data_IF_017558502627
#
_entry.id   IF_017558502627
#
_cell.length_a   1.000
_cell.length_b   1.000
_cell.length_c   1.000
_cell.angle_alpha   90.00
_cell.angle_beta   90.00
_cell.angle_gamma   90.00
#
_symmetry.space_group_name_H-M   'P 1'
#
loop_
_entity.id
_entity.type
_entity.pdbx_description
1 polymer ?
#
# COMPACT_ATOMS: atom_id res chain seq x y z
N UNK A 1 -5.03 -14.66 0.90
CA UNK A 1 -4.08 -14.82 -0.04
C UNK A 1 -2.96 -14.24 0.24
N UNK A 2 -1.04 -14.54 0.30
CA UNK A 2 -0.23 -13.63 0.58
C UNK A 2 -0.40 -12.83 -0.92
N UNK A 3 0.03 -11.79 -0.98
CA UNK A 3 0.58 -10.33 -1.92
C UNK A 3 1.67 -9.90 -1.83
N UNK A 4 2.50 -9.70 -2.52
CA UNK A 4 4.08 -9.56 -1.81
C UNK A 4 4.64 -9.71 -0.43
N UNK A 5 4.47 -8.83 0.20
CA UNK A 5 4.68 -8.89 1.92
C UNK A 5 3.85 -8.63 2.99
N UNK A 6 2.16 -8.71 2.35
CA UNK A 6 1.23 -8.58 2.68
C UNK A 6 0.33 -10.16 2.95
N UNK A 7 -0.33 -10.42 4.02
CA UNK A 7 -1.89 -11.15 4.03
C UNK A 7 -3.36 -10.24 3.49
N UNK A 8 -4.12 -10.88 2.42
CA UNK A 8 -4.98 -10.25 2.32
C UNK A 8 -6.45 -10.96 2.45
N UNK A 9 -7.52 -11.07 2.70
CA UNK A 9 -8.31 -12.33 2.69
C UNK A 9 -9.18 -11.09 1.42
N UNK A 10 -9.42 -11.96 0.66
CA UNK A 10 -10.34 -11.56 -0.65
C UNK A 10 -11.39 -12.13 -0.89
N UNK A 11 -12.68 -11.19 -1.17
CA UNK A 11 -14.13 -11.43 -1.01
C UNK A 11 -14.77 -11.60 -2.53
N UNK A 12 -15.00 -12.32 -2.81
CA UNK A 12 -15.99 -12.57 -3.63
C UNK A 12 -17.16 -11.33 -3.53
N UNK A 13 -17.45 -10.36 -3.92
CA UNK A 13 -18.74 -9.54 -3.89
C UNK A 13 -20.31 -10.21 -4.16
N UNK A 14 -19.64 -11.02 -4.87
CA UNK A 14 -21.17 -11.83 -5.25
C UNK A 14 -21.43 -12.82 -3.94
N UNK A 15 -20.70 -12.90 -2.83
CA UNK A 15 -20.97 -14.00 -1.86
C UNK A 15 -21.81 -12.23 -0.72
N UNK A 16 -20.80 -11.59 -0.40
CA UNK A 16 -20.82 -10.54 0.09
C UNK A 16 -21.90 -9.63 0.41
N UNK A 17 -22.27 -9.08 -1.35
CA UNK A 17 -23.44 -8.30 -0.85
C UNK A 17 -24.86 -8.70 -0.34
N UNK A 18 -24.95 -9.38 -0.95
CA UNK A 18 -26.57 -10.33 -0.14
C UNK A 18 -26.53 -10.51 1.23
N UNK A 19 -25.30 -9.90 2.05
CA UNK A 19 -25.38 -10.11 3.72
C UNK A 19 -24.82 -8.78 4.06
N UNK A 20 -24.72 -7.78 3.42
CA UNK A 20 -24.55 -6.69 3.62
C UNK A 20 -25.89 -5.57 4.24
N UNK A 21 -26.83 -5.93 3.77
CA UNK A 21 -27.99 -5.23 4.79
C UNK A 21 -28.26 -6.20 5.93
N UNK A 22 -28.36 -7.53 6.56
CA UNK A 22 -28.54 -8.13 7.26
C UNK A 22 -27.65 -7.41 8.04
N UNK A 23 -26.18 -7.31 8.32
CA UNK A 23 -25.33 -7.49 9.21
C UNK A 23 -25.25 -6.15 9.25
N UNK A 24 -25.41 -4.84 8.59
CA UNK A 24 -25.85 -3.55 9.14
C UNK A 24 -24.40 -3.02 8.36
N UNK A 25 -23.94 -3.21 7.52
CA UNK A 25 -22.89 -3.00 6.10
C UNK A 25 -21.69 -3.45 6.22
N UNK A 26 -20.87 -3.18 5.55
CA UNK A 26 -19.20 -3.81 5.17
C UNK A 26 -18.16 -3.86 6.15
N UNK A 27 -18.68 -3.00 7.24
CA UNK A 27 -18.01 -2.29 8.05
C UNK A 27 -18.08 -3.65 9.65
N UNK A 28 -19.16 -3.97 9.46
CA UNK A 28 -20.12 -4.66 10.63
C UNK A 28 -19.22 -6.49 9.94
N UNK A 29 -19.28 -6.47 8.79
CA UNK A 29 -18.96 -7.92 8.27
C UNK A 29 -17.42 -7.85 8.56
N UNK A 30 -16.49 -7.25 8.00
CA UNK A 30 -15.10 -7.35 8.07
C UNK A 30 -14.49 -6.65 9.38
N UNK A 31 -15.50 -6.46 9.95
CA UNK A 31 -14.69 -6.06 11.84
C UNK A 31 -15.56 -7.58 12.65
N UNK A 32 -16.32 -7.84 12.28
CA UNK A 32 -16.31 -9.51 12.77
C UNK A 32 -15.68 -10.37 12.32
N UNK A 33 -15.76 -10.47 10.98
CA UNK A 33 -14.51 -11.72 10.47
C UNK A 33 -13.27 -11.50 10.50
N UNK A 34 -12.71 -10.49 11.07
CA UNK A 34 -11.03 -10.27 11.43
C UNK A 34 -10.82 -10.12 12.73
N UNK A 35 -11.88 -10.56 13.55
CA UNK A 35 -12.18 -10.65 15.27
C UNK A 35 -11.43 -8.89 16.06
N UNK A 36 -11.66 -7.95 15.03
CA UNK A 36 -11.41 -6.26 15.09
C UNK A 36 -11.87 -5.96 17.10
N UNK A 37 -11.04 -5.20 17.53
CA UNK A 37 -11.32 -4.85 18.59
C UNK A 37 -10.47 -5.74 19.80
N UNK A 38 -9.66 -6.53 18.99
CA UNK A 38 -8.37 -7.10 20.27
C UNK A 38 -7.54 -7.21 19.40
N UNK A 39 -6.25 -6.72 20.09
CA UNK A 39 -4.67 -6.35 19.59
C UNK A 39 -4.06 -7.84 19.26
N UNK A 40 -4.75 -9.03 19.34
CA UNK A 40 -4.56 -10.30 19.20
C UNK A 40 -5.58 -10.64 17.90
N UNK A 41 -6.34 -10.03 17.75
CA UNK A 41 -7.42 -10.38 16.74
C UNK A 41 -8.07 -12.23 16.66
N UNK A 42 -7.80 -12.72 17.93
CA UNK A 42 -8.14 -14.21 18.04
C UNK A 42 -9.43 -14.71 17.89
N UNK A 43 -10.34 -14.05 17.97
CA UNK A 43 -11.95 -14.32 17.44
C UNK A 43 -12.08 -14.26 15.88
N UNK A 44 -11.16 -14.04 14.85
CA UNK A 44 -10.87 -14.08 13.18
C UNK A 44 -10.31 -14.52 12.48
N UNK A 45 -10.11 -13.73 11.25
CA UNK A 45 -9.05 -14.06 10.55
C UNK A 45 -7.73 -12.55 10.54
N UNK A 46 -8.03 -12.26 11.12
CA UNK A 46 -6.72 -10.84 11.46
C UNK A 46 -5.80 -12.03 11.67
N UNK A 47 -4.43 -11.07 11.69
CA UNK A 47 -3.34 -11.27 12.21
C UNK A 47 -2.57 -10.75 13.51
N UNK A 48 -3.40 -9.97 13.79
CA UNK A 48 -2.51 -8.75 14.64
C UNK A 48 -1.56 -8.04 14.64
N UNK A 49 -1.38 -7.59 13.09
CA UNK A 49 -0.48 -6.57 12.62
C UNK A 49 -1.85 -5.74 11.05
N UNK A 50 -0.47 -4.86 10.79
CA UNK A 50 -1.51 -3.71 9.89
C UNK A 50 -1.39 -4.37 8.10
N UNK A 51 -0.15 -5.64 8.51
CA UNK A 51 0.37 -6.23 7.08
C UNK A 51 -0.41 -7.59 7.08
N UNK A 52 -1.37 -8.26 8.22
CA UNK A 52 -2.14 -8.92 7.89
C UNK A 52 -3.63 -8.92 8.22
N UNK A 53 -3.76 -7.80 8.97
CA UNK A 53 -5.28 -7.42 8.96
C UNK A 53 -5.65 -6.84 7.35
N UNK A 54 -6.37 -7.10 6.53
CA UNK A 54 -6.20 -6.47 5.27
C UNK A 54 -7.60 -7.49 4.43
N UNK A 55 -8.56 -6.57 4.06
CA UNK A 55 -9.20 -7.12 3.17
C UNK A 55 -9.62 -6.66 1.51
N UNK A 56 -10.42 -7.39 0.88
CA UNK A 56 -10.63 -6.76 -0.20
C UNK A 56 -12.03 -7.86 -0.76
N UNK A 57 -13.15 -6.66 -1.38
CA UNK A 57 -13.78 -6.87 -1.68
C UNK A 57 -13.70 -6.79 -3.75
N UNK A 58 -13.72 -7.91 -4.24
CA UNK A 58 -13.54 -7.81 -5.92
C UNK A 58 -15.00 -8.59 -6.50
N UNK A 59 -14.93 -7.88 -7.24
CA UNK A 59 -16.18 -7.91 -8.66
C UNK A 59 -15.98 -7.73 -9.79
N UNK A 60 -16.26 -8.76 -10.94
CA UNK A 60 -16.37 -7.95 -12.51
C UNK A 60 -16.43 -6.40 -12.51
N UNK A 61 -15.86 -5.68 -13.33
CA UNK A 61 -16.52 -4.45 -13.70
C UNK A 61 -17.37 -4.49 -14.45
N UNK A 62 -17.99 -3.34 -14.28
CA UNK A 62 -19.25 -2.71 -15.29
C UNK A 62 -18.83 -1.88 -16.27
N UNK A 63 -17.57 -1.01 -15.85
CA UNK A 63 -16.95 -0.23 -16.81
C UNK A 63 -16.00 -0.96 -18.03
N UNK A 64 -16.29 0.15 -19.06
CA UNK A 64 -15.52 -0.09 -20.38
C UNK A 64 -13.75 -0.39 -20.15
N UNK A 65 -13.25 -1.44 -20.50
CA UNK A 65 -11.77 -1.70 -20.43
C UNK A 65 -11.01 -1.54 -19.18
N UNK A 66 -11.92 -2.12 -18.04
CA UNK A 66 -11.91 -2.83 -16.64
C UNK A 66 -12.28 -4.06 -16.45
N UNK A 67 -11.15 -4.91 -16.21
CA UNK A 67 -11.70 -6.45 -15.84
C UNK A 67 -12.49 -6.07 -14.12
N UNK A 68 -11.63 -5.73 -13.73
CA UNK A 68 -12.34 -6.44 -11.80
C UNK A 68 -11.92 -4.90 -11.42
N UNK A 69 -13.07 -4.53 -10.87
CA UNK A 69 -13.38 -3.20 -9.68
C UNK A 69 -13.08 -4.08 -8.23
N UNK A 70 -12.11 -3.45 -7.42
CA UNK A 70 -12.15 -3.64 -6.01
C UNK A 70 -12.19 -2.67 -5.18
N UNK A 71 -12.65 -3.21 -4.16
CA UNK A 71 -12.15 -2.65 -2.76
C UNK A 71 -11.66 -2.84 -1.69
N UNK A 72 -10.54 -1.81 -1.40
CA UNK A 72 -9.26 -2.36 -0.23
C UNK A 72 -10.43 -1.67 1.02
N UNK A 73 -10.00 -2.58 1.91
CA UNK A 73 -10.46 -1.96 3.61
C UNK A 73 -9.35 -2.67 4.42
N UNK A 74 -8.62 -1.56 4.82
CA UNK A 74 -7.80 -1.47 5.84
C UNK A 74 -8.24 -1.81 7.30
N UNK A 75 -8.67 -3.71 8.11
CA UNK A 75 -9.51 -3.60 9.13
C UNK A 75 -8.58 -3.05 10.41
N UNK A 76 -8.86 -2.21 11.03
CA UNK A 76 -8.15 -1.97 12.43
C UNK A 76 -7.95 -3.36 13.52
N UNK A 77 -7.01 -3.31 14.27
CA UNK A 77 -6.38 -4.34 15.32
C UNK A 77 -7.17 -3.61 16.97
N UNK A 78 -6.94 -2.74 17.58
CA UNK A 78 -7.31 -2.53 18.55
C UNK A 78 -8.57 -1.88 18.54
N UNK A 79 -9.07 -1.08 17.67
CA UNK A 79 -10.40 -0.71 17.72
C UNK A 79 -11.06 -1.38 15.98
N UNK A 80 -12.69 -1.09 16.79
CA UNK A 80 -13.91 -1.83 16.21
C UNK A 80 -14.09 -0.78 14.76
N UNK A 81 -13.04 -0.45 14.07
CA UNK A 81 -12.97 0.38 12.82
C UNK A 81 -12.86 -0.05 11.37
N UNK A 82 -13.43 -0.23 10.05
CA UNK A 82 -12.74 -0.06 9.19
C UNK A 82 -12.12 0.89 8.23
N UNK A 83 -10.78 0.88 7.74
CA UNK A 83 -10.32 2.18 6.56
C UNK A 83 -10.41 1.84 5.27
N UNK A 84 -11.29 2.84 4.57
CA UNK A 84 -11.41 2.59 3.22
C UNK A 84 -10.55 3.67 2.39
N UNK A 85 -10.26 4.68 2.86
CA UNK A 85 -9.64 6.10 2.34
C UNK A 85 -8.36 5.79 1.19
N UNK A 86 -7.69 4.71 1.60
CA UNK A 86 -6.37 4.21 0.27
C UNK A 86 -6.46 2.93 0.32
N UNK A 87 -5.85 2.42 -0.99
CA UNK A 87 -4.79 1.35 -2.03
C UNK A 87 -4.30 0.70 -0.91
N UNK A 88 -3.76 -0.80 -1.63
CA UNK A 88 -3.02 -1.63 -1.16
C UNK A 88 -2.22 -2.50 -2.10
N UNK A 89 -1.22 -1.83 -2.60
CA UNK A 89 -0.81 -2.65 -3.70
C UNK A 89 -0.08 -4.31 -3.72
N UNK A 90 0.16 -4.42 -2.37
CA UNK A 90 0.62 -5.56 -2.10
C UNK A 90 -0.81 -6.27 -2.13
N UNK A 91 -1.72 -6.33 -1.51
CA UNK A 91 -3.56 -6.87 -1.99
C UNK A 91 -3.63 -6.33 -3.19
N UNK A 92 -3.64 -5.59 -4.23
CA UNK A 92 -3.95 -5.91 -5.54
C UNK A 92 -2.81 -6.69 -6.30
N UNK A 93 -1.50 -6.71 -5.58
CA UNK A 93 -0.70 -8.03 -6.54
C UNK A 93 -1.14 -9.44 -6.39
N UNK A 94 -1.67 -9.78 -5.28
CA UNK A 94 -2.81 -10.76 -5.02
C UNK A 94 -4.25 -10.46 -5.96
N UNK A 95 -4.55 -9.94 -5.89
CA UNK A 95 -6.33 -9.65 -6.54
C UNK A 95 -5.78 -10.02 -8.06
N UNK A 96 -5.03 -9.53 -8.65
CA UNK A 96 -4.74 -9.93 -9.93
C UNK A 96 -4.78 -11.39 -10.21
N UNK A 97 -3.83 -12.05 -9.20
CA UNK A 97 -3.79 -13.63 -9.34
C UNK A 97 -5.26 -14.12 -8.95
N UNK A 98 -6.20 -13.66 -8.59
CA UNK A 98 -7.35 -14.40 -7.65
C UNK A 98 -8.29 -13.97 -8.31
N UNK A 99 -8.15 -13.06 -9.36
CA UNK A 99 -9.47 -12.80 -10.90
C UNK A 99 -8.98 -13.44 -11.94
N UNK A 100 -7.44 -14.04 -12.33
CA UNK A 100 -7.01 -14.75 -12.96
C UNK A 100 -7.73 -16.18 -12.92
N UNK A 101 -7.04 -16.62 -11.25
CA UNK A 101 -7.75 -18.39 -10.85
C UNK A 101 -9.04 -18.29 -10.83
N UNK A 102 -9.75 -17.31 -10.22
CA UNK A 102 -11.26 -17.28 -10.57
C UNK A 102 -12.12 -17.11 -11.55
N UNK A 103 -11.33 -16.69 -12.58
CA UNK A 103 -12.45 -17.05 -13.95
C UNK A 103 -12.86 -15.65 -13.85
N UNK A 104 -12.29 -14.75 -13.25
CA UNK A 104 -12.44 -12.90 -14.07
C UNK A 104 -12.47 -12.68 -15.09
N UNK A 105 -11.39 -13.01 -15.88
CA UNK A 105 -11.10 -12.87 -17.09
C UNK A 105 -10.19 -13.51 -17.98
N UNK A 106 -10.98 -13.60 -19.52
CA UNK A 106 -9.78 -14.65 -20.33
C UNK A 106 -8.55 -14.90 -20.23
N UNK A 107 -7.88 -16.16 -20.25
CA UNK A 107 -6.51 -16.23 -20.32
C UNK A 107 -5.90 -16.02 -21.92
N UNK A 108 -5.01 -15.23 -21.69
CA UNK A 108 -4.16 -14.86 -22.77
C UNK A 108 -2.96 -16.09 -22.76
N UNK A 109 -3.07 -16.49 -23.88
CA UNK A 109 -2.04 -17.82 -24.20
C UNK A 109 -0.37 -17.74 -23.77
N UNK A 110 -0.04 -16.82 -23.80
CA UNK A 110 1.14 -16.17 -23.12
C UNK A 110 1.48 -15.10 -21.81
N UNK A 111 1.18 -14.53 -21.98
CA UNK A 111 0.75 -13.37 -20.45
C UNK A 111 -0.61 -13.21 -20.35
N UNK A 112 -1.25 -13.26 -19.28
CA UNK A 112 -2.53 -12.92 -19.08
C UNK A 112 -2.43 -11.38 -18.21
N UNK A 113 -2.74 -10.17 -18.85
CA UNK A 113 -3.53 -8.65 -17.78
C UNK A 113 -4.46 -8.57 -17.49
N UNK A 114 -4.68 -8.43 -16.05
CA UNK A 114 -5.90 -7.79 -15.79
C UNK A 114 -5.65 -6.81 -14.80
N UNK A 115 -6.53 -6.11 -16.30
CA UNK A 115 -6.61 -4.44 -15.59
C UNK A 115 -7.76 -4.21 -14.89
N UNK A 116 -7.68 -3.77 -13.50
CA UNK A 116 -8.26 -3.42 -11.94
C UNK A 116 -8.25 -2.29 -11.82
N UNK A 117 -9.59 -1.52 -11.58
CA UNK A 117 -9.87 -0.73 -10.58
C UNK A 117 -9.79 -0.49 -9.09
N UNK A 118 -9.06 0.12 -8.76
CA UNK A 118 -9.50 0.49 -7.05
C UNK A 118 -10.70 1.56 -7.19
N UNK A 119 -11.81 1.00 -6.44
CA UNK A 119 -12.99 1.56 -6.55
C UNK A 119 -12.77 2.81 -5.18
N UNK A 120 -12.07 2.31 -4.16
CA UNK A 120 -11.68 4.01 -3.12
C UNK A 120 -10.67 5.01 -3.38
N UNK A 121 -10.22 4.64 -4.16
CA UNK A 121 -8.92 5.64 -5.32
C UNK A 121 -8.93 6.56 -6.55
N UNK A 122 -9.83 5.21 -7.37
CA UNK A 122 -10.26 5.87 -8.93
C UNK A 122 -8.40 4.80 -9.52
N UNK A 123 -7.85 4.53 -8.80
CA UNK A 123 -6.41 3.68 -9.23
C UNK A 123 -6.79 3.05 -10.04
N UNK A 124 -6.03 2.96 -11.89
CA UNK A 124 -6.14 2.11 -12.96
C UNK A 124 -4.83 0.98 -12.40
N UNK A 125 -5.06 -0.22 -12.00
CA UNK A 125 -3.57 -1.00 -12.21
C UNK A 125 -3.60 -2.21 -13.01
N UNK A 126 -2.57 -2.34 -13.97
CA UNK A 126 -2.68 -3.89 -14.34
C UNK A 126 -1.62 -5.08 -14.26
N UNK A 127 -2.28 -6.21 -13.54
CA UNK A 127 -1.63 -7.25 -13.43
C UNK A 127 -1.17 -7.90 -14.73
N UNK A 128 0.03 -8.53 -14.71
CA UNK A 128 0.46 -9.07 -15.46
C UNK A 128 1.10 -10.82 -14.77
N UNK A 129 0.63 -11.39 -15.45
CA UNK A 129 0.86 -12.85 -15.17
C UNK A 129 1.40 -13.70 -16.14
N UNK A 130 1.97 -14.75 -16.17
CA UNK A 130 2.50 -15.68 -17.45
C UNK A 130 1.77 -16.92 -17.38
N UNK A 131 1.31 -17.10 -18.44
CA UNK A 131 0.24 -18.08 -18.94
C UNK A 131 0.58 -18.63 -20.17
N UNK A 132 1.38 -19.37 -20.21
CA UNK A 132 2.09 -20.42 -21.30
C UNK A 132 1.38 -21.37 -21.61
N UNK A 133 0.98 -21.37 -23.04
CA UNK A 133 -0.16 -22.64 -23.30
C UNK A 133 -1.37 -22.13 -22.71
N UNK A 134 -1.83 -21.05 -22.37
CA UNK A 134 -2.98 -20.52 -21.37
C UNK A 134 -3.42 -21.02 -20.09
N UNK A 135 -1.76 -21.73 -19.87
CA UNK A 135 -1.71 -22.53 -18.37
C UNK A 135 -1.93 -21.50 -17.19
N UNK A 136 -3.09 -21.75 -16.48
CA UNK A 136 -2.57 -20.61 -15.37
C UNK A 136 -2.11 -20.95 -14.30
N UNK A 137 -1.39 -20.44 -13.81
CA UNK A 137 -0.33 -20.84 -12.70
C UNK A 137 -0.74 -21.00 -11.12
N UNK A 138 -1.17 -22.23 -10.59
CA UNK A 138 -1.34 -22.19 -9.20
C UNK A 138 0.24 -21.84 -8.06
N UNK A 139 0.98 -21.90 -8.52
CA UNK A 139 2.46 -22.41 -7.53
C UNK A 139 2.98 -21.43 -8.79
N UNK A 140 4.46 -21.27 -8.33
CA UNK A 140 5.65 -20.25 -8.29
C UNK A 140 6.39 -20.08 -7.74
N UNK A 141 7.89 -20.13 -8.70
CA UNK A 141 9.19 -19.90 -7.44
C UNK A 141 9.59 -18.12 -7.42
N UNK A 142 8.89 -17.24 -7.60
CA UNK A 142 9.70 -15.85 -7.50
C UNK A 142 9.52 -15.67 -5.92
N UNK A 143 10.81 -15.02 -5.29
CA UNK A 143 11.29 -14.69 -3.93
C UNK A 143 10.65 -13.20 -4.16
N UNK A 144 10.55 -13.04 -3.02
CA UNK A 144 9.97 -11.55 -2.14
C UNK A 144 10.50 -11.40 -1.20
N UNK A 145 11.67 -10.01 -0.99
CA UNK A 145 12.68 -9.55 0.18
C UNK A 145 11.64 -9.65 0.94
N UNK A 146 12.17 -10.18 2.42
CA UNK A 146 11.16 -9.79 3.54
C UNK A 146 10.22 -11.10 3.84
N UNK A 147 10.52 -12.06 2.46
CA UNK A 147 10.03 -13.63 3.06
C UNK A 147 10.37 -14.30 2.57
N UNK A 148 10.51 -15.60 2.90
CA UNK A 148 10.83 -16.49 2.57
C UNK A 148 9.90 -17.38 2.13
N UNK A 149 8.54 -17.00 1.45
CA UNK A 149 7.52 -17.91 0.63
C UNK A 149 7.82 -17.52 -0.76
N UNK A 150 8.30 -18.24 -1.43
CA UNK A 150 7.94 -18.40 -2.38
C UNK A 150 6.59 -18.16 -3.72
N UNK A 151 6.35 -18.11 -4.85
CA UNK A 151 4.88 -17.36 -5.15
C UNK A 151 4.62 -17.34 -6.65
N UNK A 152 3.56 -16.98 -7.39
CA UNK A 152 2.99 -17.15 -8.59
C UNK A 152 4.17 -15.19 -8.73
N UNK A 153 5.25 -15.17 -9.94
CA UNK A 153 5.55 -13.92 -10.22
C UNK A 153 4.36 -13.11 -10.80
N UNK A 154 3.81 -11.55 -10.48
CA UNK A 154 2.82 -10.84 -10.91
C UNK A 154 3.64 -9.21 -11.08
N UNK A 155 4.03 -8.84 -12.45
CA UNK A 155 4.09 -7.46 -12.35
C UNK A 155 2.56 -6.66 -12.23
N UNK A 156 3.10 -5.70 -11.31
CA UNK A 156 1.74 -4.73 -11.31
C UNK A 156 1.90 -3.67 -11.52
N UNK A 157 1.08 -2.92 -12.57
CA UNK A 157 1.85 -1.61 -13.18
C UNK A 157 0.89 -0.90 -12.59
N UNK A 158 1.39 0.18 -11.92
CA UNK A 158 -0.09 1.29 -11.82
C UNK A 158 0.47 2.33 -12.89
N UNK A 159 -0.81 3.00 -13.67
CA UNK A 159 -1.13 3.42 -14.36
C UNK A 159 -1.51 5.05 -14.15
N UNK A 160 -1.96 5.89 -15.30
CA UNK A 160 -2.40 7.02 -14.86
C UNK A 160 -1.66 7.84 -13.94
N UNK A 161 -0.78 7.75 -13.45
CA UNK A 161 0.08 8.34 -12.08
C UNK A 161 -0.57 9.98 -12.04
N UNK A 162 -0.26 10.65 -13.09
CA UNK A 162 -0.40 11.76 -12.71
C UNK A 162 0.01 12.15 -14.18
N UNK A 163 -0.93 12.93 -14.78
CA UNK A 163 -0.46 13.83 -16.16
C UNK A 163 0.16 15.42 -16.11
N UNK A 164 1.57 15.22 -15.08
CA UNK A 164 2.64 16.19 -15.29
C UNK A 164 2.60 16.56 -13.27
N UNK A 165 3.77 17.83 -13.71
CA UNK A 165 4.01 18.27 -12.24
C UNK A 165 3.20 18.52 -11.38
N UNK A 166 2.20 19.10 -11.82
CA UNK A 166 1.07 19.86 -11.72
C UNK A 166 0.15 19.05 -11.14
N UNK A 167 -0.03 18.05 -11.15
CA UNK A 167 -1.21 16.85 -10.94
C UNK A 167 -0.34 16.13 -9.85
N UNK A 168 0.72 16.00 -9.65
CA UNK A 168 1.64 15.01 -9.04
C UNK A 168 2.09 16.00 -7.64
N UNK A 169 2.24 16.98 -7.09
CA UNK A 169 2.69 18.11 -6.41
C UNK A 169 1.30 18.91 -5.43
N UNK A 170 1.00 17.95 -5.14
CA UNK A 170 -0.07 19.05 -4.63
C UNK A 170 0.09 20.18 -3.80
N UNK A 171 1.23 20.94 -3.42
CA UNK A 171 1.74 21.82 -2.55
C UNK A 171 2.11 22.84 -3.93
N UNK A 172 2.35 22.38 -5.10
CA UNK A 172 2.85 23.20 -6.30
C UNK A 172 4.38 23.13 -6.06
N UNK A 173 5.21 22.57 -5.06
CA UNK A 173 6.41 22.95 -5.38
C UNK A 173 6.75 21.25 -5.30
N UNK A 174 8.29 21.58 -5.40
CA UNK A 174 9.51 20.20 -4.95
C UNK A 174 9.81 19.97 -4.12
N UNK A 175 9.86 20.85 -2.66
CA UNK A 175 10.47 20.60 -1.87
C UNK A 175 9.95 21.42 -0.53
N UNK A 176 8.51 21.04 0.26
CA UNK A 176 8.23 21.58 0.93
C UNK A 176 8.96 22.13 2.47
N UNK A 177 9.20 23.42 3.21
CA UNK A 177 9.93 23.05 4.39
C UNK A 177 8.93 22.98 5.27
N UNK A 178 8.38 22.40 6.59
CA UNK A 178 7.03 22.60 7.80
C UNK A 178 8.63 22.61 9.20
N UNK A 179 8.35 23.67 9.63
CA UNK A 179 8.70 23.80 10.77
C UNK A 179 7.92 23.41 12.19
N UNK A 180 8.87 22.90 12.87
CA UNK A 180 8.09 22.14 13.91
C UNK A 180 9.19 23.07 15.41
N UNK A 181 8.77 23.42 16.27
CA UNK A 181 9.75 24.35 17.34
C UNK A 181 10.67 24.86 16.76
N UNK A 182 11.85 25.05 17.17
CA UNK A 182 13.25 25.52 16.29
C UNK A 182 13.77 24.43 15.31
N UNK A 183 13.42 23.60 14.46
CA UNK A 183 13.80 22.91 13.70
C UNK A 183 12.84 22.79 12.44
N UNK A 184 13.01 23.06 11.33
CA UNK A 184 12.50 22.72 10.20
C UNK A 184 13.17 21.30 9.30
N UNK A 185 11.98 20.58 8.17
CA UNK A 185 11.78 19.80 7.78
C UNK A 185 11.75 19.52 6.38
N UNK A 186 12.53 19.16 5.48
CA UNK A 186 12.16 19.47 4.13
C UNK A 186 11.24 17.74 3.81
N UNK A 187 10.53 18.14 2.43
CA UNK A 187 9.67 17.22 2.22
C UNK A 187 9.46 17.61 1.07
N UNK A 188 9.11 16.04 0.33
CA UNK A 188 8.29 16.56 -1.21
C UNK A 188 7.29 15.46 -1.00
N UNK A 189 6.03 15.88 -1.25
CA UNK A 189 4.94 15.88 -1.11
C UNK A 189 4.53 15.35 -2.41
N UNK A 190 3.87 14.45 -2.71
CA UNK A 190 3.48 14.08 -4.34
C UNK A 190 2.07 13.27 -4.01
N UNK A 191 1.07 12.97 -4.73
CA UNK A 191 0.76 12.43 -5.06
C UNK A 191 0.50 11.28 -6.49
N UNK A 192 0.80 9.70 -6.01
CA UNK A 192 0.84 8.86 -7.02
C UNK A 192 1.10 7.65 -6.42
N UNK A 193 0.43 6.62 -6.50
CA UNK A 193 -0.08 5.63 -5.84
C UNK A 193 -1.12 5.85 -4.41
N UNK A 194 -0.44 6.53 -3.69
CA UNK A 194 -1.10 7.25 -2.77
C UNK A 194 -0.71 8.49 -2.13
N UNK A 195 -1.18 9.16 -1.69
CA UNK A 195 -0.29 10.64 -0.92
C UNK A 195 0.66 9.93 -0.50
N UNK A 196 1.69 11.05 -0.44
CA UNK A 196 2.78 10.63 0.64
C UNK A 196 3.53 12.02 0.86
N UNK A 197 4.13 12.10 1.99
CA UNK A 197 5.12 12.96 2.16
C UNK A 197 6.47 12.40 2.34
N UNK A 198 7.65 12.55 1.91
CA UNK A 198 9.10 12.25 2.38
C UNK A 198 9.94 12.96 2.60
N UNK A 199 10.34 12.72 3.69
CA UNK A 199 11.53 13.37 4.31
C UNK A 199 12.83 13.30 4.57
N UNK A 200 13.40 14.15 4.76
CA UNK A 200 14.92 13.80 4.17
C UNK A 200 15.52 13.56 5.24
N UNK A 201 16.15 12.68 5.61
CA UNK A 201 16.29 12.00 6.40
C UNK A 201 17.79 12.71 7.27
N UNK A 202 18.21 13.72 6.78
CA UNK A 202 19.86 14.27 7.07
C UNK A 202 18.91 15.55 8.02
N UNK A 203 17.65 16.05 7.65
CA UNK A 203 16.75 16.50 8.62
C UNK A 203 16.54 16.19 10.33
N UNK A 204 16.40 15.23 10.06
CA UNK A 204 16.13 14.53 11.30
C UNK A 204 17.14 13.79 11.97
N UNK A 205 18.40 14.21 11.42
CA UNK A 205 20.04 13.60 12.32
C UNK A 205 20.13 11.94 11.73
N UNK A 206 19.79 11.49 10.43
CA UNK A 206 19.53 10.35 10.45
C UNK A 206 19.52 10.34 8.70
N UNK A 207 20.24 8.90 8.40
CA UNK A 207 20.92 8.58 6.89
C UNK A 207 19.90 8.16 6.01
N UNK A 208 18.68 7.72 6.80
CA UNK A 208 16.97 6.76 6.17
C UNK A 208 17.63 5.27 5.84
N UNK A 209 18.72 4.67 6.30
CA UNK A 209 19.07 3.19 6.40
C UNK A 209 19.31 3.04 8.01
N UNK A 210 18.23 3.43 8.70
CA UNK A 210 17.93 2.84 10.28
C UNK A 210 17.02 1.55 10.34
N UNK A 211 17.16 0.96 11.37
CA UNK A 211 16.25 -0.28 11.37
C UNK A 211 14.79 0.14 12.34
N UNK A 212 13.90 -0.68 12.12
CA UNK A 212 12.91 0.03 12.47
C UNK A 212 12.39 0.17 13.89
N UNK A 213 13.36 0.19 14.84
CA UNK A 213 13.33 0.52 16.24
C UNK A 213 13.37 1.53 16.30
N UNK A 214 14.84 2.30 15.70
CA UNK A 214 15.34 3.69 15.74
C UNK A 214 14.10 4.58 15.16
N UNK A 215 13.33 4.10 13.87
CA UNK A 215 12.02 5.01 13.18
C UNK A 215 10.92 4.93 14.26
N UNK A 216 10.58 3.50 15.60
CA UNK A 216 9.50 3.57 16.34
C UNK A 216 10.05 4.89 17.03
N UNK A 217 11.19 4.84 17.75
CA UNK A 217 11.41 6.34 18.45
C UNK A 217 11.24 7.51 18.11
N UNK A 218 11.15 8.34 16.56
CA UNK A 218 10.90 9.07 15.80
C UNK A 218 9.17 9.61 15.68
N UNK A 219 8.46 8.41 16.20
CA UNK A 219 6.91 8.09 15.45
C UNK A 219 6.34 9.64 16.35
N UNK A 220 6.43 10.04 17.30
CA UNK A 220 5.37 10.98 17.73
C UNK A 220 5.86 12.36 17.03
N UNK A 221 7.31 12.43 16.59
CA UNK A 221 7.48 13.63 15.23
C UNK A 221 6.97 13.67 14.13
N UNK A 222 6.67 12.05 13.46
CA UNK A 222 6.52 11.65 12.20
C UNK A 222 4.86 11.67 12.45
N UNK A 223 4.50 11.60 13.39
CA UNK A 223 2.93 11.91 13.55
C UNK A 223 2.32 13.06 13.09
N UNK A 224 3.64 14.24 13.82
CA UNK A 224 3.08 15.71 13.96
C UNK A 224 3.53 16.18 12.16
N UNK A 225 4.58 15.55 11.81
CA UNK A 225 5.02 15.78 10.43
C UNK A 225 3.73 15.97 9.15
N UNK A 226 2.83 14.74 9.46
CA UNK A 226 2.35 13.20 9.27
C UNK A 226 0.70 14.33 8.66
N UNK A 227 0.43 15.25 9.86
CA UNK A 227 -0.80 16.42 10.50
C UNK A 227 -0.47 17.55 9.54
N UNK A 228 0.72 18.02 9.53
CA UNK A 228 1.13 19.40 8.86
C UNK A 228 1.04 19.06 7.17
N UNK A 229 1.49 17.87 6.83
CA UNK A 229 1.65 17.32 5.74
C UNK A 229 0.09 17.37 5.12
N UNK A 230 -0.42 16.25 5.60
CA UNK A 230 -1.86 16.21 5.27
C UNK A 230 -2.93 17.86 4.87
N UNK A 231 -2.26 18.21 5.77
CA UNK A 231 -3.12 20.06 5.92
C UNK A 231 -2.51 20.86 4.46
N UNK A 232 -1.78 20.84 4.29
CA UNK A 232 -0.99 21.30 3.21
C UNK A 232 -0.93 20.27 2.04
N UNK A 233 -1.07 18.99 1.62
CA UNK A 233 -2.05 18.47 0.78
C UNK A 233 -3.41 18.85 0.28
N UNK A 234 -4.08 19.33 1.52
CA UNK A 234 -5.20 19.53 1.18
C UNK A 234 -6.25 18.17 1.28
N UNK A 235 -5.78 17.37 2.29
CA UNK A 235 -6.04 15.91 2.08
C UNK A 235 -7.12 16.20 3.95
N UNK A 236 -7.00 17.25 5.08
CA UNK A 236 -7.44 17.09 5.48
C UNK A 236 -7.40 19.12 6.24
N UNK A 237 -8.92 19.09 6.89
CA UNK A 237 -8.97 20.33 7.60
C UNK A 237 -8.70 20.49 8.69
N UNK A 238 -8.16 21.84 9.35
CA UNK A 238 -8.14 22.47 10.67
C UNK A 238 -8.74 21.69 11.72
N UNK A 239 -8.18 21.03 12.64
CA UNK A 239 -9.39 20.38 13.70
C UNK A 239 -9.88 18.89 13.58
N UNK A 240 -9.84 18.77 11.91
CA UNK A 240 -10.16 17.11 11.56
C UNK A 240 -9.39 16.14 12.43
N UNK A 241 -9.63 15.10 12.66
CA UNK A 241 -9.07 13.54 12.83
C UNK A 241 -8.02 13.67 12.32
N UNK A 242 -6.36 13.13 12.66
CA UNK A 242 -5.00 12.91 12.11
C UNK A 242 -5.84 11.37 11.30
N UNK A 243 -5.59 11.72 10.18
CA UNK A 243 -5.68 10.39 8.88
C UNK A 243 -4.77 9.15 9.27
N UNK A 244 -4.78 7.94 9.92
CA UNK A 244 -3.27 7.11 9.80
C UNK A 244 -3.04 6.67 8.73
N UNK A 245 -3.82 6.57 7.50
CA UNK A 245 -4.22 5.86 6.52
C UNK A 245 -3.43 6.58 5.37
N UNK A 246 -3.54 8.77 5.40
CA UNK A 246 -3.04 8.89 4.16
C UNK A 246 -2.35 10.64 4.94
N UNK A 247 -1.56 11.22 4.24
CA UNK A 247 -0.49 10.82 4.15
C UNK A 247 0.04 9.56 4.48
N UNK A 248 0.92 8.78 3.37
CA UNK A 248 2.19 7.87 4.10
C UNK A 248 2.97 9.17 4.58
N UNK A 249 4.11 8.73 5.11
CA UNK A 249 4.66 9.48 5.55
C UNK A 249 5.76 8.62 5.60
N UNK A 250 7.23 8.70 4.86
CA UNK A 250 8.59 8.63 4.75
C UNK A 250 9.52 9.12 5.11
N UNK A 251 10.75 8.62 5.79
CA UNK A 251 12.22 9.18 5.34
C UNK A 251 12.80 8.48 4.73
N UNK A 252 13.75 9.58 3.65
CA UNK A 252 13.94 8.88 2.63
C UNK A 252 15.51 9.45 2.69
N UNK A 253 16.74 8.93 2.29
CA UNK A 253 18.20 9.47 2.48
C UNK A 253 18.45 8.42 1.37
N UNK A 254 19.86 9.12 0.88
CA UNK A 254 20.70 8.15 -0.10
C UNK A 254 21.11 7.07 0.67
N UNK A 255 21.62 6.08 -0.59
CA UNK A 255 22.52 4.93 -0.10
C UNK A 255 23.43 4.94 0.94
N UNK A 256 23.73 3.97 1.90
CA UNK A 256 24.15 3.98 2.79
C UNK A 256 24.29 2.20 3.17
N UNK A 257 25.48 1.49 3.73
CA UNK A 257 25.36 0.02 4.12
C UNK A 257 24.58 -0.25 5.09
N UNK A 258 23.58 -1.09 4.89
CA UNK A 258 22.89 -0.90 6.20
C UNK A 258 22.86 -3.10 6.21
N UNK A 259 21.41 -3.40 7.37
CA UNK A 259 21.40 -4.62 7.93
C UNK A 259 20.51 -4.61 7.75
N UNK A 260 19.64 -5.50 7.21
CA UNK A 260 18.05 -5.55 6.82
C UNK A 260 17.51 -6.43 8.32
N UNK A 261 16.11 -6.11 8.66
CA UNK A 261 15.50 -7.31 9.63
C UNK A 261 15.85 -8.41 9.80
N UNK A 262 16.12 -9.64 8.38
CA UNK A 262 16.74 -10.71 8.62
C UNK A 262 17.88 -11.12 8.52
N UNK A 263 18.91 -10.01 9.27
CA UNK A 263 20.51 -10.16 9.17
C UNK A 263 20.82 -10.33 8.06
N UNK A 264 20.63 -9.74 6.68
CA UNK A 264 21.30 -9.67 5.74
C UNK A 264 21.95 -8.27 5.32
N UNK A 265 22.95 -8.19 5.14
CA UNK A 265 23.27 -7.13 5.17
C UNK A 265 23.57 -6.36 3.53
N UNK A 266 23.29 -5.40 3.29
CA UNK A 266 22.86 -5.12 1.90
C UNK A 266 23.85 -3.57 2.23
N UNK A 267 24.65 -3.61 0.82
CA UNK A 267 25.71 -2.50 0.11
C UNK A 267 24.67 -1.48 -0.32
N UNK A 268 25.31 -0.03 -0.21
CA UNK A 268 24.72 1.43 -1.01
C UNK A 268 24.89 1.23 -2.29
N UNK A 269 25.95 0.10 -2.57
CA UNK A 269 26.00 0.02 -4.44
C UNK A 269 24.68 -0.80 -4.96
N UNK A 270 23.80 -1.72 -3.80
CA UNK A 270 23.03 -2.31 -4.44
C UNK A 270 21.92 -1.58 -4.79
N UNK A 271 21.47 -0.37 -4.34
CA UNK A 271 20.61 0.46 -4.50
C UNK A 271 20.72 1.96 -4.47
N UNK A 272 19.40 2.44 -5.22
CA UNK A 272 19.87 3.95 -5.80
C UNK A 272 18.85 5.28 -4.22
N UNK A 273 18.39 4.52 -3.44
CA UNK A 273 17.58 5.47 -2.16
C UNK A 273 17.41 4.81 -1.40
N UNK A 274 17.81 5.46 -0.03
CA UNK A 274 17.43 4.53 1.07
C UNK A 274 15.72 5.38 1.62
N UNK A 275 14.63 4.49 1.81
CA UNK A 275 13.31 4.17 2.43
C UNK A 275 13.05 4.06 3.78
N UNK A 276 12.27 5.06 4.57
CA UNK A 276 11.66 4.00 5.91
C UNK A 276 10.20 4.38 5.90
N UNK A 277 9.33 3.76 5.72
CA UNK A 277 7.84 4.34 5.56
C UNK A 277 7.47 4.32 6.83
N UNK A 278 6.16 4.77 7.51
CA UNK A 278 5.36 4.84 8.23
C UNK A 278 3.97 3.74 7.68
N UNK A 279 3.07 3.01 8.84
CA UNK A 279 2.11 2.34 8.35
C UNK A 279 1.17 2.15 9.48
N UNK A 280 0.18 2.86 9.78
CA UNK A 280 -1.16 2.43 10.41
C UNK A 280 0.03 2.61 12.03
N UNK A 281 0.48 4.07 12.19
CA UNK A 281 1.42 4.20 13.48
C UNK A 281 2.62 3.61 13.76
N UNK A 282 3.04 2.60 13.03
CA UNK A 282 4.10 1.78 13.38
C UNK A 282 5.25 1.86 12.36
N UNK A 283 6.21 2.05 11.91
CA UNK A 283 7.56 0.94 11.20
C UNK A 283 6.79 0.46 10.24
N UNK A 284 6.88 0.59 9.18
CA UNK A 284 6.32 -0.72 7.68
C UNK A 284 7.76 -1.68 8.14
N UNK A 285 7.56 -2.93 7.54
CA UNK A 285 8.87 -3.55 8.16
C UNK A 285 9.53 -4.15 6.75
N UNK A 286 8.72 -3.30 5.28
CA UNK A 286 9.69 -2.90 4.31
C UNK A 286 9.09 -1.84 3.97
N UNK A 287 8.64 -1.80 2.98
CA UNK A 287 7.36 -0.71 1.84
C UNK A 287 6.51 -1.21 1.25
N UNK A 288 5.36 -0.35 1.41
CA UNK A 288 3.92 -0.29 1.16
C UNK A 288 4.21 0.05 -0.19
N UNK A 289 3.45 -0.57 -0.94
CA UNK A 289 3.52 -0.56 -2.49
C UNK A 289 3.18 0.60 -3.08
N UNK A 290 2.25 0.60 -2.59
CA UNK A 290 1.78 2.36 -3.32
C UNK A 290 2.77 3.68 -2.71
N UNK A 291 3.28 3.28 -1.32
CA UNK A 291 4.12 4.43 -1.40
C UNK A 291 5.80 4.20 -2.32
N UNK A 292 6.12 3.12 -2.18
CA UNK A 292 6.74 2.73 -3.15
C UNK A 292 6.75 3.42 -4.61
N UNK A 293 5.61 3.36 -5.54
CA UNK A 293 4.99 3.75 -6.25
C UNK A 293 4.88 5.57 -6.08
N UNK A 294 4.89 6.15 -4.94
CA UNK A 294 5.25 7.32 -4.28
C UNK A 294 6.56 7.99 -4.77
N UNK A 295 7.32 6.91 -4.37
CA UNK A 295 9.06 7.59 -4.06
C UNK A 295 9.70 7.52 -5.54
N UNK A 296 8.85 6.49 -6.44
CA UNK A 296 9.28 6.69 -7.80
C UNK A 296 8.86 7.63 -8.37
N UNK A 297 7.58 8.07 -8.39
CA UNK A 297 7.08 9.46 -9.06
C UNK A 297 7.71 10.62 -8.24
N UNK A 298 7.64 11.06 -6.98
CA UNK A 298 9.01 11.85 -6.06
C UNK A 298 10.65 11.78 -6.85
N UNK A 299 10.83 10.96 -7.39
CA UNK A 299 12.27 10.53 -7.95
C UNK A 299 12.10 10.99 -9.39
N UNK A 300 11.32 11.40 -10.24
CA UNK A 300 11.30 12.02 -11.22
C UNK A 300 10.86 13.77 -11.10
N UNK A 301 11.37 14.47 -9.94
CA UNK A 301 10.91 15.68 -9.24
C UNK A 301 12.02 16.28 -9.34
N UNK A 302 12.73 17.20 -10.33
CA UNK A 302 14.18 17.57 -10.06
C UNK A 302 13.64 18.94 -8.73
N UNK A 303 14.95 19.14 -7.97
CA UNK A 303 15.00 19.68 -6.88
C UNK A 303 13.88 19.50 -5.51
N UNK A 304 13.35 18.15 -5.69
CA UNK A 304 12.51 17.79 -4.72
C UNK A 304 13.65 16.77 -3.36
N UNK A 305 13.32 17.19 -2.76
CA UNK A 305 13.93 16.18 -1.57
C UNK A 305 14.23 14.46 -1.91
N UNK A 306 13.61 13.83 -2.43
CA UNK A 306 13.69 11.95 -2.91
C UNK A 306 14.94 12.02 -4.19
N UNK A 307 15.19 13.06 -5.20
CA UNK A 307 15.96 13.53 -6.55
C UNK A 307 17.43 13.41 -5.32
N UNK A 308 17.16 14.85 -4.57
CA UNK A 308 18.78 15.12 -4.46
C UNK A 308 19.24 13.92 -3.09
N UNK A 309 18.36 12.85 -3.12
CA UNK A 309 18.75 11.87 -2.47
C UNK A 309 19.05 10.52 -2.95
N UNK A 310 18.75 10.24 -4.29
CA UNK A 310 18.74 9.53 -5.35
C UNK A 310 19.98 9.49 -6.16
N UNK A 311 20.49 8.51 -6.08
CA UNK A 311 21.71 8.25 -6.92
C UNK A 311 21.27 6.75 -8.01
N UNK A 312 20.97 7.51 -9.05
CA UNK A 312 19.87 6.66 -10.28
C UNK A 312 21.24 6.09 -11.22
N UNK A 313 21.18 4.73 -11.26
CA UNK A 313 22.27 4.07 -12.26
C UNK A 313 22.37 3.74 -13.65
N UNK A 314 20.47 3.83 -13.97
CA UNK A 314 19.89 3.42 -14.77
C UNK A 314 18.49 4.27 -15.35
N UNK A 315 18.56 4.52 -16.48
CA UNK A 315 17.39 4.95 -17.17
C UNK A 315 16.17 4.53 -16.96
N UNK A 316 15.06 4.88 -16.86
CA UNK A 316 13.90 3.99 -15.94
C UNK A 316 13.69 2.66 -15.03
N UNK A 317 14.71 3.05 -14.27
CA UNK A 317 14.61 1.90 -13.23
C UNK A 317 14.82 2.47 -11.61
N UNK A 318 14.55 2.39 -10.55
CA UNK A 318 14.59 2.13 -9.17
C UNK A 318 14.87 1.58 -8.50
N UNK A 319 16.29 1.33 -7.82
CA UNK A 319 16.33 0.25 -6.85
C UNK A 319 16.04 1.18 -5.40
N UNK A 320 14.79 0.82 -4.64
CA UNK A 320 14.58 1.38 -3.28
C UNK A 320 15.46 0.25 -2.38
N UNK A 321 16.03 1.11 -0.64
CA UNK A 321 16.22 0.26 -0.03
C UNK A 321 15.20 0.13 0.82
N UNK A 322 14.74 -0.85 1.45
CA UNK A 322 14.09 -0.70 2.39
C UNK A 322 14.35 -1.65 4.16
N UNK A 323 13.61 -1.43 5.29
CA UNK A 323 14.18 -2.50 6.22
C UNK A 323 14.39 -3.84 5.56
N UNK A 324 13.42 -4.78 4.51
CA UNK A 324 13.02 -5.77 4.16
C UNK A 324 14.20 -6.27 3.17
N UNK A 325 15.04 -5.62 2.67
CA UNK A 325 15.98 -5.61 1.50
C UNK A 325 15.70 -4.55 0.39
N UNK A 326 15.93 -4.71 -0.99
CA UNK A 326 16.18 -3.75 -2.23
C UNK A 326 14.79 -4.35 -2.99
N UNK A 327 14.65 -3.37 -3.27
CA UNK A 327 12.89 -3.64 -3.89
C UNK A 327 13.66 -2.85 -5.62
N UNK A 328 12.93 -3.35 -6.58
CA UNK A 328 13.10 -2.99 -7.87
C UNK A 328 12.24 -2.31 -8.03
N UNK A 329 11.96 -1.25 -9.18
CA UNK A 329 10.74 -0.49 -9.42
C UNK A 329 11.25 -0.12 -11.26
N UNK A 330 10.44 -0.03 -11.97
CA UNK A 330 10.03 0.17 -13.54
C UNK A 330 9.20 1.50 -13.77
N UNK A 331 10.64 2.19 -14.27
CA UNK A 331 9.36 3.98 -14.61
C UNK A 331 8.93 3.82 -16.08
N UNK A 332 8.00 4.23 -16.57
CA UNK A 332 7.70 4.50 -18.04
C UNK A 332 7.59 6.04 -17.80
N UNK A 333 8.38 6.93 -18.45
CA UNK A 333 8.15 8.23 -18.88
C UNK A 333 8.37 8.68 -19.63
N UNK A 334 7.63 9.78 -20.57
CA UNK A 334 6.96 9.76 -21.87
C UNK A 334 8.26 10.58 -22.65
N UNK A 335 8.04 11.27 -23.69
CA UNK A 335 9.11 12.18 -24.19
C UNK A 335 9.15 13.54 -23.73
N UNK A 336 8.39 14.18 -22.99
CA UNK A 336 7.94 15.11 -22.37
C UNK A 336 8.11 15.21 -20.89
N UNK A 337 9.06 14.19 -20.40
CA UNK A 337 9.41 13.69 -19.19
C UNK A 337 8.20 13.74 -18.17
N UNK A 338 6.76 13.07 -18.36
CA UNK A 338 5.87 12.84 -17.58
C UNK A 338 5.90 11.37 -16.89
N UNK A 339 5.23 10.78 -15.82
CA UNK A 339 5.64 9.39 -15.21
C UNK A 339 4.20 9.03 -16.12
N UNK A 340 4.34 8.26 -16.63
CA UNK A 340 3.00 7.35 -17.23
C UNK A 340 2.54 6.41 -16.49
N UNK A 341 3.78 5.30 -15.88
CA UNK A 341 3.48 4.06 -15.40
C UNK A 341 4.67 3.95 -14.20
N UNK A 342 4.39 3.18 -12.89
CA UNK A 342 5.19 2.43 -12.51
C UNK A 342 5.09 0.72 -12.22
N UNK A 343 6.03 0.23 -12.18
CA UNK A 343 5.84 -1.12 -12.60
C UNK A 343 6.48 -1.95 -11.22
N UNK A 344 6.13 -2.87 -10.90
CA UNK A 344 6.21 -3.87 -9.65
C UNK A 344 6.52 -5.09 -9.71
N UNK A 345 7.28 -5.35 -9.66
CA UNK A 345 7.63 -6.68 -9.74
C UNK A 345 7.43 -7.56 -8.38
N UNK A 346 6.26 -8.30 -7.94
CA UNK A 346 6.01 -9.01 -7.09
C UNK A 346 5.72 -10.42 -7.19
N UNK A 347 5.65 -11.25 -6.03
CA UNK A 347 4.34 -12.57 -5.69
C UNK A 347 3.99 -12.63 -5.54
N UNK A 348 2.73 -13.57 -5.81
CA UNK A 348 1.82 -13.84 -4.84
C UNK A 348 0.94 -15.29 -4.29
N UNK A 349 0.64 -15.74 -4.09
CA UNK A 349 0.54 -16.53 -3.28
C UNK A 349 -1.62 -17.01 -2.95
N UNK A 350 -2.12 -18.24 -3.37
CA UNK A 350 -3.01 -18.57 -2.49
C UNK A 350 -2.90 -19.57 -1.32
N UNK A 351 -3.20 -19.27 -0.38
CA UNK A 351 -2.80 -19.90 0.88
C UNK A 351 -3.87 -20.70 1.13
N UNK A 352 -5.27 -20.54 1.37
CA UNK A 352 -6.44 -21.16 1.35
C UNK A 352 -7.31 -20.88 0.95
N UNK A 353 -8.22 -21.25 1.46
CA UNK A 353 -10.28 -20.62 0.89
C UNK A 353 -10.78 -21.16 2.18
N UNK A 354 -11.41 -20.22 2.55
CA UNK A 354 -12.35 -20.55 3.69
C UNK A 354 -13.40 -20.04 3.66
N UNK A 355 -14.82 -20.46 4.40
CA UNK A 355 -16.11 -20.08 5.24
C UNK A 355 -16.12 -19.06 6.07
N UNK A 356 -16.34 -17.99 6.83
CA UNK A 356 -15.85 -17.25 7.68
C UNK A 356 -17.76 -17.30 8.30
N UNK A 357 -17.73 -17.55 9.43
CA UNK A 357 -18.79 -17.43 10.11
C UNK A 357 -18.69 -16.02 10.87
N UNK A 358 -19.59 -14.72 10.75
CA UNK A 358 -19.76 -13.95 11.28
C UNK A 358 -20.75 -13.45 12.44
N UNK A 359 -20.86 -12.80 13.47
CA UNK A 359 -21.60 -12.44 14.37
C UNK A 359 -22.54 -11.52 13.59
N UNK A 360 -23.63 -11.52 13.43
CA UNK A 360 -25.05 -10.13 13.08
C UNK A 360 -25.09 -9.56 14.74
N UNK A 361 -25.14 -8.16 14.27
CA UNK A 361 -24.99 -7.43 15.46
C UNK A 361 -26.46 -7.54 15.84
N UNK A 362 -26.25 -8.08 17.39
CA UNK A 362 -27.39 -8.60 18.08
C UNK A 362 -28.31 -6.95 18.04
N UNK A 363 -29.81 -7.08 17.73
CA UNK A 363 -30.97 -6.22 18.10
C UNK A 363 -31.17 -5.69 19.05
N UNK A 364 -30.58 -4.59 19.25
CA UNK A 364 -30.95 -3.71 20.63
C UNK A 364 -31.60 -4.31 21.10
N UNK A 365 -31.59 -4.58 22.61
CA UNK A 365 -33.38 -4.75 23.14
C UNK A 365 -33.98 -3.93 23.55
N UNK A 366 -35.04 -3.64 22.26
CA UNK A 366 -36.52 -2.87 22.96
C UNK A 366 -36.21 -2.52 24.73
N UNK A 367 -36.23 -1.32 24.60
CA UNK A 367 -36.08 -0.45 25.55
C UNK A 367 -37.94 -0.27 26.18
N UNK A 368 -37.99 -1.79 26.64
CA UNK A 368 -39.29 -1.70 27.51
C UNK A 368 -39.75 -1.21 27.97
N UNK A 369 -40.59 -0.02 27.85
CA UNK A 369 -41.08 1.02 28.04
C UNK A 369 -41.54 0.46 29.64
N UNK A 370 -40.98 1.12 30.87
CA UNK A 370 -41.58 1.11 32.21
C UNK A 370 -43.07 1.73 31.41
N UNK A 371 -44.04 0.92 31.46
CA UNK A 371 -45.45 1.55 32.02
C UNK A 371 -46.04 1.56 33.17
N UNK A 372 -46.30 2.70 33.40
CA UNK A 372 -46.25 3.24 34.58
C UNK A 372 -48.35 3.09 35.32
#
# INVERSE_FOLDING_TARGET
MRGGTSKCWLFNAFDVDPLIAQAGGLDAILTSAFGSGDPRQLDGVGGGSSTTSKAAIVRRSSEPGIDVDYLFAQVAIGDRQVEWGSNCGNCATAIGLYALQSGFVPVDSTTTTVRMRNQNTGAILDAQIATPGGMIPTEGDAAVPGTSALGVPVGLTFTGLAAGAATLLPTGVAADQISIADHTYRATMVVAGAPAALFNAADLGLTGAEDNQTIAELLPLLLRLRQESSLRMGLSKPGDPVSHAIPKIGVVGPPADYRTSAGVDISADDYDISVRMLSMLAPHPAIGLTSAVAVAAASTVTGGVVTDNTQVRWPGSLRVGTPAGVLDVDLSVSLDGVLESVTLHRAARRIASAELFVTAPAPAPALVGSAR
#
